data_IF_340501629926
#
_entry.id   IF_340501629926
#
_cell.length_a   1.000
_cell.length_b   1.000
_cell.length_c   1.000
_cell.angle_alpha   90.00
_cell.angle_beta   90.00
_cell.angle_gamma   90.00
#
_symmetry.space_group_name_H-M   'P 1'
#
loop_
_entity.id
_entity.type
_entity.pdbx_description
1 polymer ?
#
# COMPACT_ATOMS: atom_id res chain seq x y z
N UNK A 1 7.79 -11.62 4.22
CA UNK A 1 6.82 -11.54 3.21
C UNK A 1 7.18 -11.82 1.85
N UNK A 2 6.77 -12.14 1.07
CA UNK A 2 7.24 -11.50 -0.93
C UNK A 2 6.35 -10.40 -0.73
N UNK A 3 6.72 -9.62 -1.69
CA UNK A 3 5.88 -8.43 -2.15
C UNK A 3 4.59 -9.47 -2.87
N UNK A 4 4.66 -9.80 -3.42
CA UNK A 4 3.42 -10.59 -4.42
C UNK A 4 2.18 -11.44 -3.77
N UNK A 5 2.67 -11.75 -2.11
CA UNK A 5 1.82 -12.01 -1.44
C UNK A 5 1.12 -11.34 -0.41
N UNK A 6 1.71 -10.09 -0.37
CA UNK A 6 1.09 -8.54 0.30
C UNK A 6 0.57 -8.34 -0.49
N UNK A 7 0.15 -8.13 -1.85
CA UNK A 7 -0.47 -7.74 -3.52
C UNK A 7 -1.69 -8.78 -3.06
N UNK A 8 -1.49 -9.98 -2.77
CA UNK A 8 -2.56 -10.69 -2.47
C UNK A 8 -3.56 -11.06 -2.05
N UNK A 9 -2.62 -10.53 -0.67
CA UNK A 9 -3.56 -10.23 0.99
C UNK A 9 -4.32 -8.77 0.99
N UNK A 10 -3.76 -8.33 -0.11
CA UNK A 10 -4.60 -6.70 -0.18
C UNK A 10 -5.72 -7.11 -1.53
N UNK A 11 -5.56 -7.29 -2.35
CA UNK A 11 -6.83 -7.86 -3.09
C UNK A 11 -7.84 -8.45 -2.36
N UNK A 12 -7.83 -9.72 -1.97
CA UNK A 12 -8.50 -10.19 -1.18
C UNK A 12 -9.27 -9.54 -0.25
N UNK A 13 -8.29 -8.67 0.92
CA UNK A 13 -9.18 -7.95 1.58
C UNK A 13 -10.47 -6.90 0.70
N UNK A 14 -9.92 -6.50 -0.08
CA UNK A 14 -10.65 -5.61 -1.12
C UNK A 14 -12.07 -6.31 -2.00
N UNK A 15 -11.55 -7.46 -2.63
CA UNK A 15 -12.90 -7.96 -2.73
C UNK A 15 -13.79 -8.85 -1.78
N UNK A 16 -13.68 -9.23 -0.47
CA UNK A 16 -14.58 -9.59 0.98
C UNK A 16 -15.27 -8.03 1.20
N UNK A 17 -14.55 -7.05 0.86
CA UNK A 17 -15.18 -5.79 1.49
C UNK A 17 -16.21 -4.80 0.87
N UNK A 18 -15.72 -4.52 -0.52
CA UNK A 18 -15.92 -3.86 -1.30
C UNK A 18 -17.40 -4.27 -2.36
N UNK A 19 -16.90 -5.42 -2.58
CA UNK A 19 -17.97 -6.55 -3.47
C UNK A 19 -18.10 -5.89 -5.03
N UNK A 20 -19.57 -6.04 -5.93
CA UNK A 20 -18.89 -6.16 -6.92
C UNK A 20 -18.91 -4.46 -7.54
N UNK A 21 -19.45 -3.84 -6.45
CA UNK A 21 -19.34 -2.41 -7.11
C UNK A 21 -17.53 -1.47 -6.65
N UNK A 22 -17.42 -2.25 -6.12
CA UNK A 22 -15.86 -1.96 -5.14
C UNK A 22 -14.99 -2.53 -6.34
N UNK A 23 -15.44 -3.69 -6.86
CA UNK A 23 -14.39 -4.25 -8.25
C UNK A 23 -14.09 -3.28 -9.14
N UNK A 24 -15.80 -2.70 -9.88
CA UNK A 24 -15.47 -1.98 -10.98
C UNK A 24 -15.28 -0.65 -11.19
N UNK A 25 -14.84 -0.17 -10.06
CA UNK A 25 -13.89 1.29 -9.61
C UNK A 25 -12.86 0.54 -9.53
N UNK A 26 -12.15 -0.59 -9.02
CA UNK A 26 -11.02 -1.05 -8.95
C UNK A 26 -10.34 -1.90 -10.44
N UNK A 27 -11.58 -1.99 -10.94
CA UNK A 27 -11.28 -2.37 -12.69
C UNK A 27 -10.88 -1.32 -13.49
N UNK A 28 -11.83 -0.34 -13.33
CA UNK A 28 -11.29 1.16 -14.10
C UNK A 28 -10.19 2.06 -13.58
N UNK A 29 -9.56 2.17 -12.16
CA UNK A 29 -8.73 2.93 -11.55
C UNK A 29 -7.49 1.92 -11.10
N UNK A 30 -8.28 0.73 -10.42
CA UNK A 30 -7.15 -0.30 -10.02
C UNK A 30 -5.88 -0.79 -10.70
N UNK A 31 -5.99 -0.80 -11.74
CA UNK A 31 -4.30 -1.41 -11.81
C UNK A 31 -3.41 -0.35 -12.08
N UNK A 32 -3.78 0.87 -12.09
CA UNK A 32 -2.55 2.22 -11.60
C UNK A 32 -2.66 2.41 -10.53
N UNK A 33 -3.79 1.81 -9.28
CA UNK A 33 -3.27 2.47 -8.12
C UNK A 33 -2.59 1.04 -7.46
N UNK A 34 -2.92 -0.26 -7.85
CA UNK A 34 -2.55 -1.22 -7.63
C UNK A 34 -0.93 -1.61 -7.92
N UNK A 35 -0.60 -0.84 -9.22
CA UNK A 35 1.18 -0.64 -9.38
C UNK A 35 1.45 0.42 -8.27
N UNK A 36 0.99 1.61 -8.23
CA UNK A 36 1.24 2.56 -7.26
C UNK A 36 1.52 1.92 -5.22
N UNK A 37 0.57 0.48 -5.06
CA UNK A 37 0.91 0.10 -3.48
C UNK A 37 2.01 -0.81 -3.77
N UNK A 38 2.47 -1.84 -5.20
CA UNK A 38 3.15 -2.34 -5.49
C UNK A 38 4.51 -1.60 -5.29
N UNK A 39 4.75 -0.47 -6.18
CA UNK A 39 5.96 0.17 -6.06
C UNK A 39 5.87 0.49 -4.42
N UNK A 40 5.26 1.10 -3.89
CA UNK A 40 5.38 1.84 -2.21
C UNK A 40 5.86 0.33 -1.65
N UNK A 41 5.16 -0.63 -1.60
CA UNK A 41 5.93 -1.58 -0.91
C UNK A 41 7.03 -1.97 -1.23
N UNK A 42 7.75 -1.96 -2.02
CA UNK A 42 8.99 -1.93 -2.88
C UNK A 42 9.97 -0.90 -2.64
N UNK A 43 9.44 0.07 -2.56
CA UNK A 43 10.53 1.03 -2.24
C UNK A 43 10.25 1.46 -0.83
N UNK A 44 9.31 0.75 0.44
CA UNK A 44 9.86 0.86 1.70
C UNK A 44 10.62 -0.35 1.94
N UNK A 45 10.67 -1.48 1.04
CA UNK A 45 11.22 -2.55 1.44
C UNK A 45 12.60 -2.64 0.73
N UNK A 46 12.97 -1.65 0.03
CA UNK A 46 14.30 -1.15 -0.52
C UNK A 46 15.13 -0.42 0.93
N UNK A 47 14.35 0.62 1.33
CA UNK A 47 14.61 1.93 2.30
C UNK A 47 14.64 1.48 3.30
N UNK A 48 13.85 0.34 4.10
CA UNK A 48 13.78 0.31 5.34
C UNK A 48 13.66 -1.12 5.19
N UNK A 49 13.37 -1.91 4.62
CA UNK A 49 13.49 -3.72 4.64
C UNK A 49 12.18 -4.06 5.05
N UNK A 50 12.01 -5.54 4.96
CA UNK A 50 10.83 -6.13 4.26
C UNK A 50 9.68 -6.75 5.57
N UNK A 51 10.18 -6.24 7.39
CA UNK A 51 8.87 -5.88 8.08
C UNK A 51 8.58 -4.80 8.14
N UNK A 52 9.22 -3.71 7.25
CA UNK A 52 8.54 -2.51 7.07
C UNK A 52 7.41 -2.70 5.88
N UNK A 53 7.85 -3.15 5.08
CA UNK A 53 7.26 -3.17 3.69
C UNK A 53 6.01 -4.15 4.18
N UNK A 54 6.14 -4.93 5.47
CA UNK A 54 4.80 -5.93 5.63
C UNK A 54 3.80 -5.22 6.34
N UNK A 55 4.88 -3.83 7.11
CA UNK A 55 3.93 -3.26 8.14
C UNK A 55 2.97 -2.42 7.01
N UNK A 56 3.48 -1.87 5.57
CA UNK A 56 2.77 -1.00 5.05
C UNK A 56 1.37 -2.13 4.80
N UNK A 57 1.95 -2.92 3.77
CA UNK A 57 0.47 -3.65 3.76
C UNK A 57 -0.57 -4.11 4.28
N UNK A 58 0.09 -4.69 6.02
CA UNK A 58 -0.95 -5.17 6.51
C UNK A 58 -1.86 -3.35 7.05
N UNK A 59 -1.38 -2.15 7.22
CA UNK A 59 -2.03 -1.10 7.36
C UNK A 59 -2.61 -0.36 6.25
N UNK A 60 -2.55 -1.12 4.66
CA UNK A 60 -3.93 -1.21 3.89
C UNK A 60 -4.59 -2.22 4.02
N UNK A 61 -4.65 -3.33 4.00
CA UNK A 61 -5.74 -4.08 4.64
C UNK A 61 -6.19 -3.83 5.51
N UNK A 62 -5.48 -3.80 6.55
CA UNK A 62 -6.68 -2.77 7.55
C UNK A 62 -7.27 -1.88 7.39
N UNK A 63 -6.81 -0.98 6.70
CA UNK A 63 -7.91 0.38 6.00
C UNK A 63 -8.79 0.70 5.33
N UNK A 64 -8.70 -1.08 4.35
CA UNK A 64 -9.40 -1.55 3.38
C UNK A 64 -10.75 -2.13 4.80
N UNK A 65 -10.32 -2.86 5.33
CA UNK A 65 -11.20 -3.49 6.65
C UNK A 65 -12.16 -2.57 7.11
N UNK A 66 -11.56 -1.51 7.77
CA UNK A 66 -12.17 -0.87 8.85
C UNK A 66 -12.86 0.43 7.78
N UNK A 67 -12.62 0.97 7.23
CA UNK A 67 -12.72 2.32 5.97
C UNK A 67 -14.01 1.58 5.23
N UNK A 68 -14.18 0.46 5.00
CA UNK A 68 -14.64 -0.29 3.97
C UNK A 68 -14.30 0.75 2.44
N UNK A 69 -13.33 0.92 2.23
CA UNK A 69 -12.56 2.01 0.97
C UNK A 69 -11.44 1.53 1.18
N UNK A 70 -10.89 1.46 -0.53
CA UNK A 70 -9.36 1.74 -1.09
C UNK A 70 -8.86 3.10 -0.36
N UNK A 71 -7.41 3.28 0.04
CA UNK A 71 -6.77 4.33 0.42
C UNK A 71 -6.48 5.01 -1.04
N UNK A 72 -5.98 6.79 -1.07
CA UNK A 72 -5.67 6.66 -2.27
C UNK A 72 -4.08 5.99 -2.24
N UNK A 73 -2.98 6.25 -3.53
CA UNK A 73 -1.98 6.20 -3.72
C UNK A 73 -1.24 7.10 -3.24
N UNK A 74 -1.68 8.32 -3.25
CA UNK A 74 -0.95 9.32 -1.81
C UNK A 74 -0.68 9.45 -1.02
N UNK A 75 -2.07 8.58 -0.11
CA UNK A 75 -1.68 8.38 1.17
C UNK A 75 -0.96 7.07 1.56
N UNK A 76 -0.97 5.85 0.59
CA UNK A 76 -0.22 4.77 0.76
C UNK A 76 1.64 5.05 0.49
N UNK A 77 1.60 6.13 -0.48
CA UNK A 77 3.33 6.72 -0.46
C UNK A 77 3.37 7.55 1.14
N UNK A 78 2.54 8.19 1.48
CA UNK A 78 2.66 9.32 3.07
C UNK A 78 2.50 8.17 3.95
N UNK A 79 2.05 7.33 3.98
CA UNK A 79 2.32 6.22 5.29
C UNK A 79 3.64 5.57 5.10
N UNK A 80 3.77 4.91 4.27
CA UNK A 80 5.11 4.34 3.94
C UNK A 80 6.37 5.30 4.06
N UNK A 81 6.65 6.81 4.06
CA UNK A 81 7.20 7.12 4.09
C UNK A 81 7.32 7.31 6.32
N UNK A 82 6.40 7.84 6.25
CA UNK A 82 6.20 7.59 8.10
C UNK A 82 6.44 6.32 8.71
N UNK A 83 6.32 5.15 7.91
CA UNK A 83 7.04 3.91 8.54
C UNK A 83 8.48 3.97 8.33
N UNK A 84 9.33 4.67 7.59
CA UNK A 84 10.56 4.37 6.61
C UNK A 84 11.24 5.30 7.82
N UNK A 85 10.63 6.42 8.22
CA UNK A 85 10.87 7.90 9.53
C UNK A 85 10.74 6.76 10.59
N UNK A 86 10.03 6.20 11.31
CA UNK A 86 9.48 5.28 12.32
C UNK A 86 11.19 4.49 12.60
N UNK A 87 11.57 3.94 11.71
CA UNK A 87 12.87 3.28 11.75
C UNK A 87 14.03 4.26 11.46
N UNK A 88 14.21 5.23 11.36
CA UNK A 88 15.32 6.27 11.47
C UNK A 88 15.58 6.62 9.96
N UNK A 89 15.05 5.87 9.44
CA UNK A 89 15.54 6.17 8.00
C UNK A 89 15.06 7.67 7.03
N UNK A 90 15.63 8.32 6.93
CA UNK A 90 15.08 9.70 5.86
C UNK A 90 15.25 9.54 4.22
N UNK A 91 14.07 9.68 4.14
CA UNK A 91 13.29 9.65 3.07
C UNK A 91 13.26 10.50 1.93
N UNK A 92 14.03 11.28 1.12
CA UNK A 92 13.76 12.21 0.20
C UNK A 92 12.49 12.61 0.11
N UNK A 93 12.11 14.27 -0.24
CA UNK A 93 10.67 14.21 -1.07
C UNK A 93 10.84 14.80 -1.96
N UNK A 94 12.43 14.62 -2.80
CA UNK A 94 12.12 14.33 -4.17
C UNK A 94 11.85 12.94 -4.80
N UNK A 95 12.09 11.87 -3.58
CA UNK A 95 12.03 10.10 -4.11
C UNK A 95 10.46 10.26 -4.07
N UNK A 96 10.20 8.62 -4.79
CA UNK A 96 8.83 8.19 -4.70
C UNK A 96 7.99 8.28 -3.63
N UNK A 97 8.68 7.80 -2.20
CA UNK A 97 7.80 8.15 -0.86
C UNK A 97 8.09 9.59 -0.41
N UNK A 98 8.37 10.81 -1.15
CA UNK A 98 8.60 12.11 -1.02
C UNK A 98 7.21 13.12 -1.18
N UNK A 99 6.26 12.25 -1.29
CA UNK A 99 4.91 12.91 -1.92
C UNK A 99 4.36 13.60 -1.04
#
# INVERSE_FOLDING_TARGET
>A
MSIKQSMRDIDRAVGDVLGNHGRYEAERGGRSQRRAYEKTIEEVREVAGETEAERLATWIETTVRDKKKLPSSRRVRKEGAEICRDVGVSVSTNDWLGA
#
